data_IF_724806633134
#
_entry.id   IF_724806633134
#
_cell.length_a   1.000
_cell.length_b   1.000
_cell.length_c   1.000
_cell.angle_alpha   90.00
_cell.angle_beta   90.00
_cell.angle_gamma   90.00
#
_symmetry.space_group_name_H-M   'P 1'
#
loop_
_entity.id
_entity.type
_entity.pdbx_description
1 polymer ?
#
# COMPACT_ATOMS: atom_id res chain seq x y z
N UNK A 1 12.26 -3.35 -7.01
CA UNK A 1 11.97 -2.35 -6.38
C UNK A 1 10.83 -1.49 -7.92
N UNK A 2 9.94 -1.38 -7.34
CA UNK A 2 8.53 -0.88 -8.68
C UNK A 2 8.60 0.83 -7.88
N UNK A 3 8.00 1.29 -8.89
CA UNK A 3 8.11 3.19 -8.63
C UNK A 3 6.28 2.97 -9.31
N UNK A 4 5.55 3.50 -8.93
CA UNK A 4 4.43 4.07 -9.09
C UNK A 4 3.55 4.95 -9.83
N UNK A 5 2.60 5.24 -10.73
CA UNK A 5 2.84 6.56 -11.30
C UNK A 5 2.62 7.55 -10.35
N UNK A 6 1.96 7.36 -9.15
CA UNK A 6 1.67 8.77 -8.13
C UNK A 6 2.90 9.22 -7.56
N UNK A 7 4.20 8.32 -7.81
CA UNK A 7 5.35 8.55 -7.46
C UNK A 7 6.21 7.44 -6.05
N UNK A 8 5.15 7.17 -5.63
CA UNK A 8 5.33 5.99 -4.52
C UNK A 8 6.36 5.14 -4.80
N UNK A 9 7.33 4.47 -4.02
CA UNK A 9 8.25 3.64 -4.59
C UNK A 9 8.05 2.48 -3.54
N UNK A 10 7.58 1.35 -4.27
CA UNK A 10 7.83 0.03 -3.36
C UNK A 10 9.13 -1.01 -3.56
N UNK A 11 9.57 -1.13 -2.40
CA UNK A 11 10.89 -1.93 -2.09
C UNK A 11 9.98 -3.21 -2.50
N UNK A 12 11.60 -4.42 -2.50
CA UNK A 12 11.44 -6.24 -2.96
C UNK A 12 10.49 -6.33 -1.93
N UNK A 13 10.79 -5.87 -0.42
CA UNK A 13 10.74 -6.67 0.84
C UNK A 13 9.09 -6.66 0.91
N UNK A 14 8.41 -4.95 -0.08
CA UNK A 14 7.17 -5.17 0.44
C UNK A 14 6.13 -5.68 -0.74
N UNK A 15 6.99 -6.21 -1.92
CA UNK A 15 6.50 -6.40 -3.05
C UNK A 15 5.83 -8.05 -3.00
N UNK A 16 7.08 -8.71 -1.99
CA UNK A 16 7.26 -9.81 -1.21
C UNK A 16 6.23 -10.26 -0.78
N UNK A 17 5.91 -9.54 0.34
CA UNK A 17 4.93 -9.54 1.62
C UNK A 17 3.60 -9.35 0.81
N UNK A 18 3.34 -8.62 -0.01
CA UNK A 18 2.18 -8.24 -0.90
C UNK A 18 1.87 -9.32 -1.74
N UNK A 19 2.91 -10.14 -2.32
CA UNK A 19 2.41 -11.40 -3.07
C UNK A 19 1.93 -12.52 -2.34
N UNK A 20 2.67 -12.01 -0.55
CA UNK A 20 2.61 -13.28 -0.21
C UNK A 20 0.78 -12.88 0.67
N UNK A 21 0.03 -12.44 0.55
CA UNK A 21 -0.70 -12.00 1.02
C UNK A 21 -2.23 -12.00 0.12
N UNK A 22 -1.60 -12.15 -1.08
CA UNK A 22 -2.95 -12.11 -2.37
C UNK A 22 -2.47 -13.75 -2.16
N UNK A 23 -2.39 -14.68 -2.01
CA UNK A 23 -2.18 -16.19 -1.45
C UNK A 23 -3.00 -16.30 -0.67
N UNK A 24 -3.00 -15.49 0.06
CA UNK A 24 -3.96 -15.67 1.58
C UNK A 24 -4.94 -15.28 1.31
N UNK A 25 -5.72 -14.77 0.31
CA UNK A 25 -6.92 -14.11 0.20
C UNK A 25 -7.13 -14.55 -1.52
N UNK A 26 -6.82 -16.14 -1.73
CA UNK A 26 -6.92 -16.62 -3.62
C UNK A 26 -8.74 -16.66 -3.59
N UNK A 27 -9.51 -16.91 -2.56
CA UNK A 27 -10.85 -17.08 -2.57
C UNK A 27 -12.06 -15.95 -2.67
N UNK A 28 -11.52 -14.77 -2.76
CA UNK A 28 -11.84 -13.55 -2.41
C UNK A 28 -11.82 -12.83 -3.80
N UNK A 29 -11.84 -13.88 -4.96
CA UNK A 29 -11.70 -12.78 -6.25
C UNK A 29 -12.16 -11.24 -6.60
N UNK A 30 -13.38 -11.03 -5.53
CA UNK A 30 -13.65 -9.60 -5.51
C UNK A 30 -13.03 -8.76 -5.23
N UNK A 31 -12.26 -9.02 -3.88
CA UNK A 31 -11.27 -8.08 -3.26
C UNK A 31 -10.00 -7.67 -3.83
N UNK A 32 -9.84 -6.58 -3.52
CA UNK A 32 -8.51 -5.91 -3.77
C UNK A 32 -7.76 -5.42 -2.31
N UNK A 33 -6.02 -5.55 -2.23
CA UNK A 33 -5.38 -5.31 -0.73
C UNK A 33 -5.22 -3.77 -1.14
N UNK A 34 -5.44 -3.36 -0.12
CA UNK A 34 -5.64 -1.70 -0.09
C UNK A 34 -3.71 -1.21 1.09
N UNK A 35 -3.36 -0.49 0.27
CA UNK A 35 -2.03 0.53 1.36
C UNK A 35 -2.84 1.59 1.31
N UNK A 36 -2.77 1.51 3.10
CA UNK A 36 -3.29 2.83 3.69
C UNK A 36 -1.65 3.58 4.67
N UNK A 37 -1.45 5.01 4.30
CA UNK A 37 -0.83 5.93 4.85
C UNK A 37 -1.25 6.40 5.80
N UNK A 38 -0.84 6.31 7.81
CA UNK A 38 -1.25 7.40 8.20
C UNK A 38 -0.44 8.13 8.90
N UNK A 39 0.21 9.78 8.89
CA UNK A 39 0.86 10.69 9.25
C UNK A 39 0.27 11.17 10.47
N UNK A 40 0.91 10.83 11.90
CA UNK A 40 0.30 11.82 13.41
C UNK A 40 0.90 13.04 13.16
N UNK A 41 0.13 14.38 13.01
CA UNK A 41 0.10 15.48 12.59
C UNK A 41 -0.11 16.40 13.91
N UNK A 42 -0.36 15.87 15.20
CA UNK A 42 -0.77 16.61 16.26
C UNK A 42 -0.61 15.35 17.92
N UNK A 43 -0.14 15.90 18.60
CA UNK A 43 0.07 15.34 20.10
C UNK A 43 1.23 14.71 20.32
N UNK A 44 1.36 13.86 21.17
CA UNK A 44 2.91 12.84 21.26
C UNK A 44 3.88 12.51 20.49
N UNK A 45 2.71 12.05 19.20
CA UNK A 45 3.40 11.40 18.13
C UNK A 45 3.48 11.85 17.25
N UNK A 46 3.57 13.27 17.14
CA UNK A 46 3.55 14.49 15.84
C UNK A 46 4.76 13.90 14.88
N UNK A 47 4.77 14.16 13.74
CA UNK A 47 5.35 12.82 12.92
C UNK A 47 6.03 11.58 12.76
N UNK A 48 5.18 11.16 13.28
CA UNK A 48 5.31 9.81 13.59
C UNK A 48 4.57 8.85 12.53
N UNK A 49 4.74 8.22 11.47
CA UNK A 49 3.81 7.39 10.26
C UNK A 49 4.50 6.39 10.27
N UNK A 50 2.91 5.71 9.54
CA UNK A 50 3.11 4.28 9.41
C UNK A 50 2.14 4.18 7.72
N UNK A 51 2.38 2.80 7.75
CA UNK A 51 1.44 1.62 6.76
C UNK A 51 1.03 0.60 7.00
N UNK A 52 -0.75 0.71 6.67
CA UNK A 52 -0.81 -1.19 6.60
C UNK A 52 -1.71 -1.50 5.33
N UNK A 53 -1.58 -2.60 5.43
CA UNK A 53 -2.07 -3.26 4.47
C UNK A 53 -3.53 -4.15 4.86
N UNK A 54 -4.80 -3.20 3.85
CA UNK A 54 -5.92 -3.73 4.29
C UNK A 54 -6.51 -4.75 3.43
N UNK A 55 -7.91 -4.65 3.21
CA UNK A 55 -8.63 -5.35 1.83
C UNK A 55 -10.11 -4.77 1.81
N UNK A 56 -10.31 -4.45 0.49
CA UNK A 56 -11.90 -3.99 0.30
C UNK A 56 -12.43 -4.80 -1.08
N UNK A 57 -13.63 -4.22 -1.41
CA UNK A 57 -14.25 -4.94 -2.60
C UNK A 57 -13.44 -4.00 -3.78
N UNK A 58 -13.70 -4.54 -4.74
CA UNK A 58 -13.01 -4.53 -6.14
C UNK A 58 -13.90 -2.84 -6.81
N UNK A 59 -14.87 -3.72 -6.63
CA UNK A 59 -16.58 -2.98 -7.37
C UNK A 59 -16.53 -1.26 -6.09
N UNK A 60 -16.76 -0.77 -7.64
CA UNK A 60 -16.95 0.97 -7.63
C UNK A 60 -15.60 1.80 -7.15
N UNK A 61 -14.60 1.00 -7.42
CA UNK A 61 -13.00 1.74 -7.33
C UNK A 61 -12.79 2.77 -8.19
N UNK A 62 -12.57 3.91 -7.98
CA UNK A 62 -11.49 4.20 -8.65
C UNK A 62 -10.54 3.73 -9.93
N UNK A 63 -10.34 3.79 -10.96
CA UNK A 63 -9.41 3.58 -11.58
C UNK A 63 -7.96 3.80 -11.45
N UNK A 64 -8.06 5.30 -11.11
CA UNK A 64 -6.79 5.97 -10.81
C UNK A 64 -6.42 5.97 -9.08
N UNK A 65 -7.06 4.60 -8.41
CA UNK A 65 -6.54 4.39 -7.53
C UNK A 65 -6.26 3.09 -7.02
N UNK A 66 -6.11 2.05 -8.42
CA UNK A 66 -5.57 0.92 -8.79
C UNK A 66 -4.60 0.83 -9.74
N UNK A 67 -3.58 0.23 -8.61
CA UNK A 67 -2.05 -0.36 -9.48
C UNK A 67 -1.84 -1.37 -9.75
N UNK A 68 -1.19 -1.59 -10.83
CA UNK A 68 -0.58 -3.37 -10.61
C UNK A 68 0.90 -3.48 -10.63
N UNK A 69 1.22 -4.23 -9.96
CA UNK A 69 2.43 -4.34 -9.11
C UNK A 69 2.65 -6.02 -9.06
N UNK A 70 3.35 -6.33 -10.31
CA UNK A 70 4.16 -7.63 -10.58
C UNK A 70 2.48 -8.97 -10.78
N UNK A 71 1.64 -8.01 -11.64
CA UNK A 71 0.51 -9.46 -11.49
C UNK A 71 -0.61 -8.92 -10.46
N UNK A 72 -0.35 -8.09 -9.37
CA UNK A 72 -1.41 -7.99 -8.43
C UNK A 72 -1.56 -7.01 -8.30
N UNK A 73 -3.21 -6.74 -7.42
CA UNK A 73 -3.60 -5.47 -7.80
C UNK A 73 -3.76 -4.65 -6.40
N UNK A 74 -2.74 -3.55 -6.07
CA UNK A 74 -3.17 -2.75 -4.99
C UNK A 74 -4.04 -1.45 -5.22
N UNK A 75 -4.96 -1.42 -4.46
CA UNK A 75 -5.67 -0.04 -4.14
C UNK A 75 -4.97 1.41 -3.11
N UNK A 76 -4.93 1.95 -3.54
CA UNK A 76 -4.22 3.05 -2.82
C UNK A 76 -5.18 4.36 -3.07
N UNK A 77 -6.09 5.00 -2.33
CA UNK A 77 -6.95 5.88 -1.78
C UNK A 77 -6.22 7.23 -2.51
N UNK A 78 -6.49 8.60 -2.82
CA UNK A 78 -6.16 9.75 -2.73
C UNK A 78 -5.25 10.21 -2.01
N UNK A 79 -5.60 10.43 -0.79
CA UNK A 79 -5.02 10.50 0.40
C UNK A 79 -3.23 10.11 0.58
N UNK A 80 -4.13 8.99 0.40
CA UNK A 80 -2.34 7.83 0.81
C UNK A 80 -1.57 7.92 -0.19
N UNK A 81 -1.67 7.90 -1.94
CA UNK A 81 -0.99 8.39 -3.11
C UNK A 81 -0.53 9.92 -2.48
N UNK A 82 -1.17 10.96 -1.99
CA UNK A 82 -0.52 12.19 -2.29
C UNK A 82 0.45 12.25 -0.49
N UNK A 83 0.27 11.42 0.17
CA UNK A 83 1.15 11.32 1.52
C UNK A 83 2.30 10.10 1.26
N UNK A 84 1.79 9.55 0.26
CA UNK A 84 3.22 8.61 -0.07
C UNK A 84 4.12 8.90 -1.02
N UNK A 85 4.20 10.09 -1.73
CA UNK A 85 4.42 10.74 -3.14
C UNK A 85 5.94 11.01 -2.58
N UNK A 86 6.87 10.09 -3.70
CA UNK A 86 8.08 10.63 -3.16
C UNK A 86 9.23 9.89 -2.35
N UNK A 87 7.92 9.02 -1.52
CA UNK A 87 8.18 7.98 -0.82
C UNK A 87 8.60 6.73 -0.45
N UNK A 88 9.38 5.59 -0.05
CA UNK A 88 9.21 4.82 -0.40
C UNK A 88 8.54 3.37 0.67
N UNK A 89 8.19 2.67 0.60
CA UNK A 89 7.74 1.35 1.39
C UNK A 89 8.56 0.42 1.16
N UNK A 90 8.86 -0.42 2.46
CA UNK A 90 9.25 -1.64 2.64
C UNK A 90 8.78 -3.00 3.58
N UNK A 91 9.42 -3.71 3.59
CA UNK A 91 8.45 -4.79 5.21
C UNK A 91 9.73 -5.52 5.40
N UNK A 92 10.17 -4.98 6.93
CA UNK A 92 10.86 -5.31 7.32
C UNK A 92 10.48 -6.52 8.80
N UNK A 93 11.15 -7.15 8.86
CA UNK A 93 10.97 -7.83 10.36
C UNK A 93 9.41 -7.97 10.92
N UNK A 94 8.46 -7.90 9.91
CA UNK A 94 7.11 -8.66 10.35
C UNK A 94 6.56 -6.79 10.10
N UNK A 95 7.05 -5.93 10.09
CA UNK A 95 6.28 -4.56 9.81
C UNK A 95 6.47 -3.75 8.34
N UNK A 96 5.63 -2.73 7.91
CA UNK A 96 5.79 -1.93 6.69
C UNK A 96 6.12 -0.61 7.49
N UNK A 97 7.58 -0.45 6.74
CA UNK A 97 8.34 0.86 7.12
C UNK A 97 8.15 1.71 5.63
N UNK A 98 7.71 3.15 5.90
CA UNK A 98 8.11 3.77 5.27
C UNK A 98 9.45 5.20 5.24
N UNK A 99 9.83 5.43 3.85
CA UNK A 99 11.33 6.19 4.11
C UNK A 99 10.89 7.51 3.31
#
# INVERSE_FOLDING_TARGET
MTRLRCGTILLDGFIGHLADRALEHIDAADRVTTLEYVRCVEGDREGQQWARLGSTLRNGLPEDCLFEVDGLTLCMSHQTQQGLRDKWVDHRDGELVVG
#
